data_IF_377444814456
#
_entry.id   IF_377444814456
#
_cell.length_a   1.000
_cell.length_b   1.000
_cell.length_c   1.000
_cell.angle_alpha   90.00
_cell.angle_beta   90.00
_cell.angle_gamma   90.00
#
_symmetry.space_group_name_H-M   'P 1'
#
loop_
_entity.id
_entity.type
_entity.pdbx_description
1 polymer ?
#
# COMPACT_ATOMS: atom_id res chain seq x y z
N UNK A 1 -15.68 24.86 -28.86
CA UNK A 1 -15.19 25.22 -27.02
C UNK A 1 -14.66 23.37 -26.68
N UNK A 2 -13.13 23.59 -26.07
CA UNK A 2 -12.03 22.55 -26.37
C UNK A 2 -12.35 22.23 -25.08
N UNK A 3 -13.32 21.24 -24.98
CA UNK A 3 -13.56 20.66 -23.53
C UNK A 3 -13.05 19.66 -23.04
N UNK A 4 -11.58 20.58 -22.52
CA UNK A 4 -10.80 19.55 -21.85
C UNK A 4 -11.01 18.89 -20.40
N UNK A 5 -11.48 17.56 -20.57
CA UNK A 5 -11.74 17.10 -19.40
C UNK A 5 -9.62 16.72 -18.40
N UNK A 6 -8.89 17.25 -18.27
CA UNK A 6 -8.40 17.39 -17.00
C UNK A 6 -8.50 16.78 -16.24
N UNK A 7 -7.68 16.00 -15.51
CA UNK A 7 -7.95 15.58 -13.91
C UNK A 7 -6.96 16.78 -13.31
N UNK A 8 -7.85 17.19 -12.00
CA UNK A 8 -7.01 18.18 -11.21
C UNK A 8 -6.43 17.11 -10.18
N UNK A 9 -4.99 17.45 -10.11
CA UNK A 9 -4.23 16.39 -8.68
C UNK A 9 -5.08 17.10 -7.29
N UNK A 10 -4.43 16.10 -6.31
CA UNK A 10 -5.03 17.14 -5.08
C UNK A 10 -4.46 18.21 -4.29
N UNK A 11 -5.13 19.20 -3.99
CA UNK A 11 -4.85 20.30 -3.58
C UNK A 11 -3.54 19.90 -2.24
N UNK A 12 -3.37 19.17 -1.74
CA UNK A 12 -2.75 18.80 -0.92
C UNK A 12 -2.37 17.36 -0.39
N UNK A 13 -0.78 16.57 0.15
CA UNK A 13 -1.17 15.55 0.19
C UNK A 13 -0.19 14.90 1.83
N UNK A 14 -1.17 16.08 2.78
CA UNK A 14 -0.16 16.09 4.12
C UNK A 14 -1.78 16.60 4.88
N UNK A 15 -2.05 15.85 5.72
CA UNK A 15 -3.12 16.60 6.67
C UNK A 15 -1.97 16.65 8.27
N UNK A 16 -2.07 17.46 9.17
CA UNK A 16 -1.33 17.53 10.27
C UNK A 16 -2.36 17.22 11.67
N UNK A 17 -2.45 16.27 12.37
CA UNK A 17 -3.11 16.35 13.60
C UNK A 17 -2.31 16.21 14.96
N UNK A 18 -2.57 17.42 15.08
CA UNK A 18 -1.48 17.77 16.37
C UNK A 18 -0.01 17.47 15.35
N UNK A 19 1.11 16.82 16.72
CA UNK A 19 2.62 17.41 15.86
C UNK A 19 2.73 15.72 14.72
N UNK A 20 1.38 15.00 14.15
CA UNK A 20 1.41 13.92 13.52
C UNK A 20 1.14 14.20 12.32
N UNK A 21 1.56 14.20 11.25
CA UNK A 21 1.64 14.11 9.53
C UNK A 21 1.11 12.94 8.51
N UNK A 22 -0.26 13.04 9.11
CA UNK A 22 -0.88 12.05 8.15
C UNK A 22 -0.99 12.40 6.65
N UNK A 23 0.08 11.44 6.29
CA UNK A 23 0.38 11.38 4.61
C UNK A 23 -0.34 10.86 3.81
N UNK A 24 -1.16 11.21 2.95
CA UNK A 24 -1.82 10.12 1.67
C UNK A 24 -1.54 9.07 1.48
N UNK A 25 -0.13 9.00 0.56
CA UNK A 25 0.70 7.93 0.44
C UNK A 25 0.60 6.88 1.49
N UNK A 26 0.73 6.94 2.79
CA UNK A 26 0.93 5.95 3.83
C UNK A 26 -0.59 5.63 4.24
N UNK A 27 -1.28 6.29 3.88
CA UNK A 27 -2.71 5.60 3.83
C UNK A 27 -3.10 4.71 3.17
N UNK A 28 -2.52 5.02 1.58
CA UNK A 28 -3.11 3.86 0.73
C UNK A 28 -2.19 3.12 0.54
N UNK A 29 -0.42 2.89 0.85
CA UNK A 29 0.06 1.87 1.58
C UNK A 29 -0.14 0.64 2.36
N UNK A 30 -0.61 1.18 3.81
CA UNK A 30 -1.45 0.47 4.36
C UNK A 30 -2.58 -0.15 4.32
N UNK A 31 -3.53 0.29 3.52
CA UNK A 31 -4.30 -0.06 2.91
C UNK A 31 -4.61 -1.08 1.77
N UNK A 32 -3.07 -1.11 1.17
CA UNK A 32 -2.77 -2.08 0.18
C UNK A 32 -2.26 -2.57 0.56
N UNK A 33 -1.63 -3.29 2.34
CA UNK A 33 -0.73 -4.21 2.81
C UNK A 33 -1.98 -4.88 3.38
N UNK A 34 -3.20 -4.37 3.80
CA UNK A 34 -4.19 -5.42 4.26
C UNK A 34 -4.96 -5.75 3.40
N UNK A 35 -5.33 -4.79 2.32
CA UNK A 35 -5.83 -5.93 0.95
C UNK A 35 -5.47 -7.39 0.90
N UNK A 36 -3.78 -6.77 0.36
CA UNK A 36 -3.10 -7.84 0.05
C UNK A 36 -3.21 -9.14 1.57
N UNK A 37 -3.05 -9.04 2.56
CA UNK A 37 -3.43 -9.53 3.66
C UNK A 37 -4.44 -10.85 3.76
N UNK A 38 -5.50 -9.82 3.71
CA UNK A 38 -6.70 -10.29 3.86
C UNK A 38 -7.44 -11.22 2.84
N UNK A 39 -7.39 -10.53 1.47
CA UNK A 39 -7.68 -11.75 0.16
C UNK A 39 -6.59 -12.50 0.16
N UNK A 40 -5.72 -12.23 0.18
CA UNK A 40 -4.37 -13.12 0.29
C UNK A 40 -4.52 -14.70 1.15
N UNK A 41 -4.79 -14.54 2.50
CA UNK A 41 -5.41 -15.28 3.39
C UNK A 41 -6.86 -16.18 2.58
N UNK A 42 -7.46 -15.53 2.14
CA UNK A 42 -8.60 -15.89 1.91
C UNK A 42 -8.74 -16.86 0.52
N UNK A 43 -7.46 -16.23 -0.54
CA UNK A 43 -6.84 -16.88 -1.43
C UNK A 43 -6.49 -18.39 -1.14
N UNK A 44 -5.91 -18.34 -0.02
CA UNK A 44 -4.97 -19.04 0.60
C UNK A 44 -6.02 -20.16 0.98
N UNK A 45 -6.80 -20.11 2.09
CA UNK A 45 -7.44 -21.08 2.58
C UNK A 45 -8.74 -21.28 1.71
N UNK A 46 -8.81 -20.79 0.38
CA UNK A 46 -9.45 -21.40 -0.25
C UNK A 46 -8.58 -22.28 -1.39
N UNK A 47 -7.45 -22.74 -0.96
CA UNK A 47 -6.39 -23.69 -2.02
C UNK A 47 -6.53 -25.00 -0.59
N UNK A 48 -6.74 -24.77 0.45
CA UNK A 48 -6.46 -25.75 1.97
C UNK A 48 -6.20 -25.84 2.75
N UNK A 49 -5.37 -23.89 2.77
CA UNK A 49 -4.25 -23.62 3.49
C UNK A 49 -5.04 -23.09 4.88
N UNK A 50 -4.18 -22.73 6.26
CA UNK A 50 -4.95 -22.72 7.30
C UNK A 50 -4.95 -21.08 7.73
N UNK A 51 -6.47 -20.27 8.22
CA UNK A 51 -6.48 -18.97 7.96
C UNK A 51 -5.50 -18.50 8.92
N UNK A 52 -5.20 -17.14 8.90
CA UNK A 52 -4.20 -16.08 9.24
C UNK A 52 -2.53 -16.58 8.60
N UNK A 53 -2.43 -18.13 8.46
CA UNK A 53 -1.18 -17.98 8.01
C UNK A 53 -0.50 -16.89 6.66
N UNK A 54 -1.26 -16.07 5.87
CA UNK A 54 -0.97 -14.98 5.23
C UNK A 54 0.01 -13.64 6.16
N UNK A 55 -1.13 -12.79 7.05
CA UNK A 55 -0.57 -12.60 8.32
C UNK A 55 0.38 -13.04 9.08
N UNK A 56 0.47 -14.18 9.51
CA UNK A 56 1.73 -15.39 10.38
C UNK A 56 2.98 -14.77 9.52
N UNK A 57 2.36 -14.95 8.25
CA UNK A 57 4.26 -14.27 7.29
C UNK A 57 4.69 -13.30 7.03
N UNK A 58 3.11 -12.17 6.84
CA UNK A 58 3.29 -11.00 6.95
C UNK A 58 3.81 -10.21 8.43
N UNK A 59 3.99 -10.70 9.48
CA UNK A 59 4.76 -10.22 10.04
C UNK A 59 6.26 -10.48 10.06
N UNK A 60 6.91 -11.64 9.08
CA UNK A 60 8.19 -11.60 9.12
C UNK A 60 8.54 -10.72 7.44
N UNK A 61 7.43 -10.25 6.39
CA UNK A 61 7.82 -9.65 5.29
C UNK A 61 7.24 -8.45 5.64
N UNK A 62 7.04 -7.83 6.51
CA UNK A 62 6.28 -6.14 6.14
C UNK A 62 8.08 -5.32 7.10
N UNK A 63 8.48 -6.24 8.25
CA UNK A 63 9.71 -5.51 9.36
C UNK A 63 10.89 -5.90 8.12
N UNK A 64 11.18 -6.77 7.32
CA UNK A 64 12.50 -7.11 6.39
C UNK A 64 12.18 -6.36 5.45
N UNK A 65 11.08 -5.72 4.77
CA UNK A 65 10.73 -5.08 3.87
C UNK A 65 11.01 -4.07 4.32
N UNK A 66 10.67 -3.69 5.55
CA UNK A 66 11.05 -1.54 5.96
C UNK A 66 13.06 -1.82 5.92
N UNK A 67 13.19 -2.70 6.95
CA UNK A 67 14.74 -2.66 6.78
C UNK A 67 15.39 -3.20 5.54
N UNK A 68 15.19 -3.70 4.60
CA UNK A 68 15.62 -3.43 3.28
C UNK A 68 15.55 -2.76 2.82
N UNK A 69 13.86 -1.95 2.24
CA UNK A 69 13.92 -0.17 2.07
C UNK A 69 15.18 0.50 2.38
N UNK A 70 15.43 1.11 3.73
CA UNK A 70 16.20 1.77 4.25
C UNK A 70 17.25 1.11 4.11
N UNK A 71 17.90 -0.05 4.15
CA UNK A 71 19.55 -0.24 3.52
C UNK A 71 19.88 -0.32 2.52
N UNK A 72 18.79 -0.69 1.62
CA UNK A 72 19.48 0.05 0.42
C UNK A 72 19.15 1.63 -0.47
N UNK A 73 18.48 2.27 0.47
CA UNK A 73 18.93 4.04 0.11
C UNK A 73 19.72 4.27 0.79
N UNK A 74 20.35 3.66 1.81
CA UNK A 74 21.39 3.82 2.58
C UNK A 74 22.76 3.74 1.70
N UNK A 75 22.50 2.67 1.09
CA UNK A 75 23.41 1.75 0.72
C UNK A 75 24.20 3.09 -1.05
N UNK A 76 22.54 3.44 -1.93
CA UNK A 76 22.98 4.38 -3.09
C UNK A 76 23.38 5.64 -2.90
N UNK A 77 22.88 6.05 -1.70
CA UNK A 77 23.12 7.61 -0.61
C UNK A 77 23.49 7.87 0.01
N UNK A 78 24.86 7.16 0.21
CA UNK A 78 26.22 6.98 1.04
C UNK A 78 26.43 8.03 1.52
N UNK A 79 26.85 9.04 0.50
CA UNK A 79 27.35 10.63 0.71
C UNK A 79 26.81 11.36 1.90
N UNK A 80 24.95 11.17 1.59
CA UNK A 80 24.49 12.11 2.28
C UNK A 80 24.29 11.30 4.10
N UNK A 81 24.84 10.66 4.17
CA UNK A 81 24.61 9.86 5.84
C UNK A 81 26.12 9.76 6.19
N UNK A 82 27.21 9.90 5.35
CA UNK A 82 28.88 9.48 5.81
C UNK A 82 29.50 10.36 5.31
N UNK A 83 29.34 11.41 4.30
CA UNK A 83 29.73 12.43 3.87
C UNK A 83 30.50 13.82 4.74
N UNK A 84 31.15 14.31 4.40
CA UNK A 84 31.56 15.70 5.39
C UNK A 84 30.81 16.52 6.04
N UNK A 85 29.18 16.57 5.66
CA UNK A 85 28.45 16.96 6.26
C UNK A 85 27.31 16.30 6.81
N UNK A 86 27.11 14.76 6.45
CA UNK A 86 26.04 13.64 6.88
C UNK A 86 26.22 13.54 7.77
N UNK A 87 25.11 13.38 8.55
CA UNK A 87 24.56 12.68 10.10
C UNK A 87 24.63 11.30 10.07
N UNK A 88 25.47 9.92 10.45
CA UNK A 88 25.18 8.87 10.50
C UNK A 88 24.21 7.92 11.28
N UNK A 89 22.80 9.06 12.41
CA UNK A 89 22.34 8.67 13.02
C UNK A 89 21.13 8.99 11.93
N UNK A 90 21.05 9.82 11.06
CA UNK A 90 19.81 9.91 10.41
C UNK A 90 19.59 8.15 9.02
N UNK A 91 20.81 7.19 9.17
CA UNK A 91 21.03 6.25 8.12
C UNK A 91 19.32 5.79 8.91
N UNK A 92 19.55 5.08 10.33
CA UNK A 92 18.21 5.06 11.09
C UNK A 92 16.91 5.46 11.55
N UNK A 93 16.72 6.38 10.95
CA UNK A 93 15.25 7.07 10.82
C UNK A 93 14.23 6.96 9.91
N UNK A 94 14.02 6.03 9.93
CA UNK A 94 13.08 5.35 8.63
C UNK A 94 11.62 6.26 8.52
N UNK A 95 11.22 7.39 9.71
CA UNK A 95 10.20 8.26 9.32
C UNK A 95 10.60 9.20 8.68
N UNK A 96 11.95 9.48 8.65
CA UNK A 96 12.45 10.51 7.55
C UNK A 96 12.41 10.23 5.88
N UNK A 97 11.80 9.27 5.70
CA UNK A 97 11.25 8.18 4.51
C UNK A 97 12.52 7.83 3.57
N UNK A 98 12.77 7.59 2.79
CA UNK A 98 14.39 7.59 2.05
C UNK A 98 14.17 5.71 2.18
N UNK A 99 12.99 5.27 1.53
CA UNK A 99 13.24 3.85 1.40
C UNK A 99 13.21 3.47 0.09
N UNK A 100 14.32 2.78 -0.57
CA UNK A 100 14.47 1.75 -1.87
C UNK A 100 13.60 0.59 -2.24
N UNK A 101 12.76 0.77 -3.27
CA UNK A 101 11.80 -0.20 -3.46
C UNK A 101 12.40 -1.49 -3.56
N UNK A 102 13.76 -1.85 -4.36
CA UNK A 102 14.39 -2.52 -4.71
C UNK A 102 14.67 -3.64 -3.61
N UNK A 103 15.29 -2.97 -2.15
CA UNK A 103 15.67 -3.51 -1.15
C UNK A 103 14.81 -4.18 -0.20
N UNK A 104 13.66 -3.11 -0.44
CA UNK A 104 12.41 -3.68 0.60
C UNK A 104 11.40 -4.95 0.17
N UNK A 105 11.94 -4.96 -1.76
CA UNK A 105 11.19 -6.34 -2.21
C UNK A 105 11.91 -7.26 -1.70
N UNK A 106 13.45 -7.40 -2.27
CA UNK A 106 14.11 -8.13 -1.42
C UNK A 106 14.11 -8.66 -0.56
N UNK A 107 14.59 -8.15 0.51
CA UNK A 107 14.50 -8.25 2.19
C UNK A 107 13.09 -8.63 2.74
N UNK A 108 12.13 -8.66 1.66
CA UNK A 108 10.49 -8.54 1.85
C UNK A 108 10.34 -10.12 1.82
N UNK A 109 11.02 -10.10 0.58
CA UNK A 109 10.71 -12.05 0.08
C UNK A 109 11.77 -12.62 0.80
N UNK A 110 12.81 -12.18 1.53
CA UNK A 110 13.67 -13.51 2.23
C UNK A 110 12.45 -13.47 3.62
N UNK A 111 11.78 -12.42 4.17
CA UNK A 111 11.01 -12.40 5.43
C UNK A 111 10.44 -13.43 5.01
N UNK A 112 9.47 -13.19 4.02
CA UNK A 112 8.38 -14.36 3.04
C UNK A 112 9.06 -15.66 3.20
N UNK A 113 10.06 -15.96 2.40
CA UNK A 113 10.88 -17.20 2.78
C UNK A 113 11.23 -17.67 3.97
N UNK A 114 11.36 -17.21 5.48
CA UNK A 114 11.86 -17.47 6.20
C UNK A 114 10.38 -18.14 7.20
N UNK A 115 9.46 -17.53 6.91
CA UNK A 115 7.60 -17.47 7.57
C UNK A 115 7.25 -18.76 6.97
N UNK A 116 7.66 -18.92 5.82
CA UNK A 116 6.82 -19.94 5.13
C UNK A 116 8.04 -21.31 5.45
N UNK A 117 9.56 -21.13 5.74
CA UNK A 117 10.64 -22.00 6.06
C UNK A 117 10.08 -22.56 7.52
N UNK A 118 10.03 -21.60 8.13
CA UNK A 118 9.51 -22.09 9.45
C UNK A 118 8.52 -23.05 9.92
N UNK A 119 7.03 -22.27 8.99
CA UNK A 119 5.36 -23.18 8.87
C UNK A 119 5.73 -24.43 8.13
N UNK A 120 7.13 -24.85 7.42
CA UNK A 120 6.93 -25.64 6.67
C UNK A 120 5.92 -25.51 5.10
N UNK A 121 5.64 -24.93 4.91
CA UNK A 121 4.97 -24.71 3.68
C UNK A 121 5.12 -23.90 2.50
N UNK A 122 5.01 -24.81 0.94
CA UNK A 122 5.51 -24.45 0.41
C UNK A 122 5.55 -22.99 -0.21
N UNK A 123 6.74 -22.17 -0.37
CA UNK A 123 6.82 -20.78 -0.64
C UNK A 123 5.54 -19.96 -2.27
N UNK A 124 5.68 -21.21 -3.45
CA UNK A 124 5.16 -21.03 -4.51
C UNK A 124 3.56 -21.04 -4.51
N UNK A 125 3.15 -21.89 -3.13
CA UNK A 125 1.75 -22.16 -3.43
C UNK A 125 1.45 -20.25 -2.48
N UNK A 126 2.24 -20.02 -1.29
CA UNK A 126 2.01 -18.99 -0.85
C UNK A 126 1.94 -17.59 -2.24
N UNK A 127 2.64 -17.61 -2.54
CA UNK A 127 2.64 -16.52 -4.03
C UNK A 127 1.72 -16.81 -5.41
N UNK A 128 1.59 -17.78 -5.13
CA UNK A 128 0.35 -18.02 -6.25
C UNK A 128 -1.37 -17.96 -5.74
N UNK A 129 -1.32 -17.70 -4.28
CA UNK A 129 -2.08 -17.05 -3.09
C UNK A 129 -2.65 -15.68 -2.96
N UNK A 130 -1.19 -15.38 -2.71
CA UNK A 130 -1.28 -13.68 -3.14
C UNK A 130 -0.88 -12.88 -4.04
N UNK A 131 -0.54 -13.70 -4.53
CA UNK A 131 -0.14 -12.59 -6.40
C UNK A 131 -1.36 -11.32 -6.50
N UNK A 132 -2.52 -12.02 -6.89
CA UNK A 132 -3.65 -10.84 -7.39
C UNK A 132 -3.70 -9.88 -5.91
N UNK A 133 -3.49 -10.06 -4.61
CA UNK A 133 -3.19 -9.09 -3.55
C UNK A 133 -2.52 -8.23 -3.23
N UNK A 134 -1.24 -9.08 -4.03
CA UNK A 134 0.10 -7.83 -4.07
C UNK A 134 0.02 -6.80 -5.43
N UNK A 135 -0.90 -7.08 -5.91
CA UNK A 135 -0.58 -6.43 -7.66
C UNK A 135 -2.13 -5.81 -7.31
N UNK A 136 -2.84 -5.95 -6.61
CA UNK A 136 -3.83 -4.68 -6.02
C UNK A 136 -3.40 -4.15 -4.84
N UNK A 137 -2.74 -4.37 -4.13
CA UNK A 137 -2.04 -3.25 -3.56
C UNK A 137 -1.11 -2.56 -3.83
N UNK A 138 -0.42 -3.22 -5.12
CA UNK A 138 0.42 -1.98 -5.85
C UNK A 138 -0.43 -0.98 -6.58
N UNK A 139 -1.35 -1.35 -7.27
CA UNK A 139 -2.96 -0.11 -7.84
C UNK A 139 -3.44 0.51 -7.08
N UNK A 140 -3.32 0.30 -5.38
CA UNK A 140 -3.87 1.17 -4.21
C UNK A 140 -2.80 1.75 -4.22
N UNK A 141 -1.66 1.47 -3.94
CA UNK A 141 -0.27 2.69 -4.19
C UNK A 141 -0.29 3.34 -4.65
N UNK A 142 -0.84 3.47 -6.12
CA UNK A 142 -0.97 4.31 -7.03
C UNK A 142 -1.71 5.21 -6.27
N UNK A 143 -2.68 5.16 -6.17
CA UNK A 143 -3.08 6.37 -6.16
C UNK A 143 -2.38 7.25 -4.57
N UNK A 144 -1.95 6.99 -3.62
CA UNK A 144 -1.01 7.59 -2.89
C UNK A 144 -0.18 8.44 -3.90
N UNK A 145 0.60 7.89 -4.94
CA UNK A 145 1.93 9.23 -5.48
C UNK A 145 0.78 10.00 -6.24
N UNK A 146 -0.89 9.83 -6.48
CA UNK A 146 -1.56 10.96 -7.29
C UNK A 146 -2.14 12.36 -6.26
N UNK A 147 -1.85 11.84 -4.86
CA UNK A 147 -1.95 13.01 -4.29
C UNK A 147 -0.71 13.21 -3.43
N UNK A 148 0.53 12.87 -3.49
CA UNK A 148 1.94 13.13 -3.58
C UNK A 148 2.31 14.00 -4.48
N UNK A 149 1.43 13.85 -6.21
CA UNK A 149 1.98 14.84 -7.30
C UNK A 149 3.07 14.42 -7.50
N UNK A 150 3.90 12.96 -7.70
CA UNK A 150 4.66 12.61 -8.32
C UNK A 150 4.73 10.89 -9.08
N UNK A 151 5.89 10.91 -9.57
CA UNK A 151 5.99 9.56 -10.39
C UNK A 151 5.13 9.56 -11.65
N UNK A 152 4.21 11.16 -11.88
CA UNK A 152 4.03 11.16 -13.28
C UNK A 152 4.73 10.96 -14.89
N UNK A 153 4.13 11.02 -15.99
CA UNK A 153 4.79 10.85 -17.15
C UNK A 153 5.42 12.07 -17.62
N UNK A 154 5.54 12.38 -19.15
CA UNK A 154 5.94 13.39 -19.67
C UNK A 154 4.80 14.46 -20.00
N UNK A 155 4.88 15.89 -20.37
CA UNK A 155 3.89 16.73 -20.89
C UNK A 155 3.00 15.99 -21.62
N UNK A 156 2.15 16.28 -21.78
CA UNK A 156 0.53 16.03 -22.72
C UNK A 156 -0.53 17.16 -23.15
N UNK A 157 -0.91 16.88 -24.05
CA UNK A 157 -2.22 17.58 -24.35
C UNK A 157 -3.43 16.74 -24.75
N UNK A 158 -3.32 15.58 -24.06
CA UNK A 158 -4.30 14.37 -24.50
C UNK A 158 -5.64 14.54 -23.48
N UNK A 159 -6.47 14.73 -23.73
CA UNK A 159 -7.83 15.18 -22.84
C UNK A 159 -8.16 14.88 -21.66
N UNK A 160 -7.21 13.78 -20.98
CA UNK A 160 -6.96 13.45 -19.69
C UNK A 160 -6.08 13.44 -18.84
N UNK A 161 -5.16 14.48 -19.43
CA UNK A 161 -3.97 14.78 -18.72
C UNK A 161 -3.79 15.28 -17.07
N UNK A 162 -3.12 14.72 -16.24
CA UNK A 162 -3.50 15.19 -14.62
C UNK A 162 -2.62 16.73 -14.86
N UNK A 163 -3.11 17.52 -13.87
CA UNK A 163 -3.08 19.37 -13.29
C UNK A 163 -2.07 18.62 -12.38
N UNK A 164 -0.62 19.00 -12.40
CA UNK A 164 0.42 18.86 -11.15
C UNK A 164 0.12 20.95 -10.69
N UNK A 165 -0.60 20.63 -9.79
CA UNK A 165 -0.77 22.19 -8.96
C UNK A 165 0.76 22.93 -8.08
N UNK A 166 0.79 23.96 -8.10
CA UNK A 166 1.62 24.22 -7.20
C UNK A 166 1.09 24.65 -6.12
N UNK A 167 2.22 23.87 -4.95
CA UNK A 167 2.05 23.89 -3.54
C UNK A 167 2.77 24.86 -2.88
N UNK A 168 2.36 25.05 -2.10
CA UNK A 168 3.19 26.27 -0.58
C UNK A 168 3.08 25.78 0.22
N UNK A 169 4.06 26.12 1.57
CA UNK A 169 4.29 25.97 2.81
C UNK A 169 3.30 27.07 3.63
N UNK A 170 3.28 27.44 4.78
CA UNK A 170 2.62 28.88 5.63
C UNK A 170 3.36 30.05 5.54
N UNK A 171 4.23 29.95 4.88
CA UNK A 171 5.20 30.75 4.44
C UNK A 171 5.45 31.39 3.37
N UNK A 172 4.74 30.94 2.42
CA UNK A 172 4.62 30.98 0.79
C UNK A 172 5.51 30.83 -0.16
N UNK A 173 6.28 29.51 0.58
CA UNK A 173 7.50 29.31 -0.40
C UNK A 173 7.23 27.44 -0.87
N UNK A 174 7.63 27.43 -1.84
CA UNK A 174 7.20 26.18 -2.72
C UNK A 174 7.59 25.04 -1.82
N UNK A 175 6.67 24.13 -1.54
CA UNK A 175 6.80 22.56 -0.85
C UNK A 175 5.66 21.71 -1.66
N UNK A 176 6.29 21.19 -2.19
CA UNK A 176 5.21 20.30 -3.46
C UNK A 176 4.97 19.03 -2.52
N UNK A 177 5.50 18.64 -1.24
CA UNK A 177 5.21 17.61 -0.61
C UNK A 177 4.24 17.59 0.11
N UNK A 178 4.43 18.34 0.92
CA UNK A 178 3.44 18.84 2.72
C UNK A 178 2.66 20.47 2.58
N UNK A 179 3.18 21.11 1.18
CA UNK A 179 2.49 22.28 1.36
C UNK A 179 1.05 22.03 0.61
N UNK A 180 0.12 23.42 0.73
CA UNK A 180 -1.40 23.30 -0.22
C UNK A 180 -1.23 24.47 -1.28
N UNK A 181 -2.10 24.02 -2.44
CA UNK A 181 -2.16 24.15 -3.59
C UNK A 181 -2.67 25.67 -3.44
N UNK A 182 -2.30 26.51 -4.15
CA UNK A 182 -2.38 27.67 -4.68
C UNK A 182 -3.19 28.32 -5.68
N UNK A 183 -3.70 27.25 -6.16
CA UNK A 183 -4.58 26.55 -7.56
C UNK A 183 -3.79 27.28 -8.88
N UNK A 184 -2.58 27.40 -8.80
CA UNK A 184 -1.97 27.46 -10.14
C UNK A 184 -1.43 26.63 -10.72
N UNK A 185 -1.65 26.30 -12.12
CA UNK A 185 -0.96 24.50 -12.88
C UNK A 185 0.34 24.54 -13.40
N UNK A 186 1.01 24.52 -12.78
CA UNK A 186 2.96 24.19 -12.75
C UNK A 186 2.85 23.94 -14.45
N UNK A 187 1.82 22.22 -14.84
CA UNK A 187 2.09 21.74 -15.97
C UNK A 187 0.75 20.35 -15.99
N UNK A 188 0.44 20.07 -17.19
CA UNK A 188 -0.04 19.05 -17.58
C UNK A 188 -0.02 18.03 -18.00
N UNK A 189 0.48 16.70 -17.65
CA UNK A 189 1.31 15.81 -17.87
C UNK A 189 0.54 13.91 -18.02
N UNK A 190 1.13 13.35 -18.20
CA UNK A 190 0.48 11.59 -18.65
C UNK A 190 0.43 11.27 -17.48
N UNK A 191 -1.00 11.01 -16.81
CA UNK A 191 -1.90 10.26 -15.31
C UNK A 191 -0.94 8.79 -15.44
N UNK A 192 0.75 8.82 -15.54
CA UNK A 192 1.20 7.14 -15.28
C UNK A 192 0.68 6.32 -13.42
N UNK A 193 0.31 7.22 -12.92
CA UNK A 193 -0.42 6.51 -11.70
C UNK A 193 -2.04 5.55 -11.90
N UNK A 194 -2.64 6.34 -13.04
CA UNK A 194 -3.59 5.87 -13.65
C UNK A 194 -3.61 4.58 -14.09
N UNK A 195 -2.68 4.94 -15.41
CA UNK A 195 -2.12 3.81 -16.06
C UNK A 195 -1.91 2.21 -15.39
N UNK A 196 -0.91 2.45 -14.33
CA UNK A 196 -0.53 1.45 -13.89
C UNK A 196 -1.47 1.60 -12.84
N UNK A 197 -2.59 1.60 -12.68
CA UNK A 197 -3.40 1.10 -11.68
C UNK A 197 -4.51 0.49 -12.23
N UNK A 198 -4.85 1.20 -13.54
CA UNK A 198 -5.65 0.32 -14.52
C UNK A 198 -5.51 -0.66 -14.96
N UNK A 199 -4.02 -1.04 -15.36
CA UNK A 199 -3.19 -2.05 -16.09
C UNK A 199 -3.21 -3.05 -14.67
N UNK A 200 -2.63 -2.77 -13.28
CA UNK A 200 -2.47 -3.80 -12.86
C UNK A 200 -3.76 -4.37 -12.06
N UNK A 201 -4.87 -3.59 -12.28
CA UNK A 201 -6.64 -3.91 -12.14
C UNK A 201 -6.80 -4.76 -13.06
N UNK A 202 -6.49 -4.64 -14.43
CA UNK A 202 -6.55 -5.56 -15.71
C UNK A 202 -6.02 -6.96 -15.50
N UNK A 203 -4.59 -7.25 -15.07
CA UNK A 203 -3.82 -7.93 -14.93
C UNK A 203 -4.60 -8.79 -13.68
N UNK A 204 -4.65 -8.17 -12.29
CA UNK A 204 -5.57 -8.93 -11.04
C UNK A 204 -6.42 -9.80 -11.38
N UNK A 205 -7.88 -8.94 -12.68
CA UNK A 205 -8.85 -9.75 -13.09
C UNK A 205 -8.51 -11.13 -13.82
N UNK A 206 -7.20 -10.55 -14.61
CA UNK A 206 -6.73 -11.91 -15.57
C UNK A 206 -6.14 -12.57 -14.57
N UNK A 207 -5.14 -12.66 -13.75
CA UNK A 207 -4.92 -13.62 -12.80
C UNK A 207 -6.02 -14.34 -12.25
N UNK A 208 -7.89 -13.49 -11.46
CA UNK A 208 -8.05 -14.45 -10.91
C UNK A 208 -8.99 -15.23 -11.78
N UNK A 209 -9.23 -14.61 -12.74
CA UNK A 209 -10.14 -15.92 -14.18
C UNK A 209 -8.89 -17.01 -14.11
N UNK A 210 -7.80 -17.02 -14.62
CA UNK A 210 -6.71 -17.69 -14.84
C UNK A 210 -6.69 -19.01 -13.94
N UNK A 211 -7.25 -18.24 -12.59
CA UNK A 211 -6.41 -19.44 -11.80
C UNK A 211 -7.72 -20.08 -11.32
N UNK A 212 -8.89 -19.65 -11.65
CA UNK A 212 -10.10 -19.68 -11.59
C UNK A 212 -10.91 -20.66 -12.70
N UNK A 213 -10.25 -20.47 -13.77
CA UNK A 213 -10.41 -21.32 -14.68
C UNK A 213 -9.35 -22.26 -15.25
N UNK A 214 -8.29 -22.99 -14.30
CA UNK A 214 -7.22 -23.73 -14.80
C UNK A 214 -6.30 -24.51 -13.78
N UNK A 215 -6.91 -24.02 -12.42
CA UNK A 215 -7.10 -24.02 -10.86
C UNK A 215 -4.85 -23.91 -10.65
N UNK A 216 -4.11 -22.74 -11.13
CA UNK A 216 -2.77 -22.62 -11.29
C UNK A 216 -2.28 -22.72 -10.06
N UNK A 217 -1.23 -23.54 -9.73
CA UNK A 217 -0.57 -23.27 -8.46
C UNK A 217 1.28 -23.65 -9.01
N UNK A 218 2.05 -23.86 -7.97
CA UNK A 218 3.56 -24.01 -8.52
C UNK A 218 4.14 -23.05 -8.63
N UNK A 219 3.52 -21.43 -8.13
CA UNK A 219 4.37 -20.71 -8.57
C UNK A 219 3.86 -20.06 -9.85
N UNK A 220 3.22 -20.18 -10.39
CA UNK A 220 2.52 -20.70 -12.29
C UNK A 220 2.14 -19.09 -11.94
N UNK A 221 0.94 -18.65 -10.93
CA UNK A 221 0.32 -17.91 -11.20
C UNK A 221 0.78 -16.47 -10.17
N UNK A 222 2.26 -16.56 -9.64
CA UNK A 222 3.39 -15.45 -9.22
C UNK A 222 4.05 -14.85 -10.77
N UNK A 223 4.10 -16.43 -11.15
CA UNK A 223 4.95 -15.66 -12.49
C UNK A 223 4.15 -14.91 -13.18
N UNK A 224 2.80 -15.23 -14.23
CA UNK A 224 1.85 -14.52 -14.74
C UNK A 224 1.89 -12.63 -14.07
N UNK A 225 2.07 -12.86 -12.61
CA UNK A 225 2.15 -11.47 -11.92
C UNK A 225 2.79 -10.60 -12.69
N UNK A 226 4.14 -11.49 -12.32
CA UNK A 226 5.48 -10.89 -12.44
C UNK A 226 5.75 -10.53 -14.16
N UNK A 227 5.19 -11.42 -14.60
CA UNK A 227 4.97 -11.25 -16.43
C UNK A 227 4.39 -9.97 -16.92
N UNK A 228 2.87 -10.20 -16.12
CA UNK A 228 2.01 -8.59 -16.73
C UNK A 228 2.23 -7.30 -15.94
N UNK A 229 3.04 -7.12 -14.85
CA UNK A 229 3.56 -6.04 -14.08
C UNK A 229 4.87 -5.92 -14.70
N UNK A 230 5.64 -6.61 -15.27
CA UNK A 230 6.73 -6.06 -16.01
C UNK A 230 6.50 -5.49 -17.17
N UNK A 231 5.76 -6.43 -18.30
CA UNK A 231 4.62 -5.66 -19.59
C UNK A 231 4.51 -3.96 -18.93
N UNK A 232 3.56 -4.29 -18.08
CA UNK A 232 3.15 -2.63 -17.51
C UNK A 232 4.20 -1.37 -17.37
N UNK A 233 5.44 -2.03 -16.74
CA UNK A 233 6.47 -1.26 -16.57
C UNK A 233 7.25 -0.90 -17.58
N UNK A 234 7.02 -1.79 -18.90
CA UNK A 234 7.87 -1.52 -19.87
C UNK A 234 7.28 -0.59 -20.94
N UNK A 235 6.14 -0.79 -20.81
CA UNK A 235 5.05 0.57 -21.77
C UNK A 235 5.09 1.70 -20.85
N UNK A 236 4.84 2.22 -19.48
CA UNK A 236 5.06 3.36 -18.42
C UNK A 236 6.33 3.94 -18.56
N UNK A 237 7.61 2.71 -18.77
CA UNK A 237 8.88 3.52 -18.63
C UNK A 237 8.57 4.16 -19.76
N UNK A 238 8.69 3.72 -21.35
CA UNK A 238 8.56 4.61 -22.52
C UNK A 238 7.71 5.72 -22.08
N UNK A 239 6.72 6.27 -21.67
CA UNK A 239 5.58 7.34 -21.36
C UNK A 239 6.89 8.24 -20.14
N UNK A 240 7.75 7.91 -20.11
CA UNK A 240 8.64 9.04 -19.08
C UNK A 240 9.76 9.60 -19.70
N UNK A 241 10.22 10.64 -19.30
CA UNK A 241 10.94 11.71 -19.69
C UNK A 241 12.21 11.99 -18.90
N UNK A 242 11.94 11.65 -17.58
CA UNK A 242 12.98 11.64 -16.29
C UNK A 242 14.43 11.28 -16.69
N UNK A 243 15.66 11.55 -16.14
CA UNK A 243 16.85 11.06 -16.36
C UNK A 243 17.16 9.54 -15.93
N UNK A 244 17.33 8.62 -16.83
CA UNK A 244 17.57 7.02 -16.07
C UNK A 244 19.27 6.84 -16.88
N UNK A 245 19.48 6.35 -16.25
CA UNK A 245 20.68 5.26 -16.67
C UNK A 245 20.03 4.31 -17.65
N UNK A 246 21.42 4.40 -19.00
CA UNK A 246 20.93 3.39 -20.41
C UNK A 246 21.93 2.00 -20.42
N UNK A 247 21.89 1.56 -20.86
CA UNK A 247 22.47 0.55 -21.43
C UNK A 247 22.06 0.28 -23.10
N UNK A 248 23.31 0.34 -23.96
CA UNK A 248 22.99 0.91 -25.40
C UNK A 248 21.71 1.52 -25.84
N UNK A 249 21.57 2.28 -25.52
CA UNK A 249 20.56 3.65 -25.76
C UNK A 249 18.97 2.82 -24.85
N UNK A 250 18.96 2.40 -23.91
CA UNK A 250 17.86 1.49 -23.56
C UNK A 250 17.70 1.76 -21.98
N UNK A 251 16.63 2.66 -21.29
CA UNK A 251 16.91 2.23 -19.94
C UNK A 251 17.17 1.49 -19.45
N UNK A 252 17.51 1.47 -17.80
CA UNK A 252 18.23 0.19 -17.16
C UNK A 252 16.82 -0.59 -16.46
N UNK A 253 15.68 0.27 -16.53
CA UNK A 253 14.46 -0.10 -15.75
C UNK A 253 14.12 -0.90 -16.88
N UNK A 254 13.53 -0.43 -18.45
CA UNK A 254 13.16 -1.18 -19.48
C UNK A 254 13.80 -2.33 -19.84
N UNK A 255 14.93 -2.34 -19.77
CA UNK A 255 15.69 -3.57 -19.93
C UNK A 255 15.47 -4.85 -19.25
N UNK A 256 15.65 -4.46 -17.84
CA UNK A 256 15.39 -5.32 -16.65
C UNK A 256 13.94 -5.84 -16.59
N UNK A 257 13.01 -5.22 -17.19
CA UNK A 257 11.58 -5.21 -16.92
C UNK A 257 11.19 -6.47 -17.89
N UNK A 258 12.77 -6.34 -19.35
CA UNK A 258 12.39 -7.26 -20.68
C UNK A 258 13.01 -8.93 -19.98
N UNK A 259 13.87 -8.73 -19.16
CA UNK A 259 14.43 -9.96 -18.95
C UNK A 259 14.12 -10.93 -17.99
N UNK A 260 13.23 -9.98 -17.10
CA UNK A 260 12.39 -10.49 -15.95
C UNK A 260 11.04 -11.03 -16.43
N UNK A 261 10.17 -9.86 -17.77
CA UNK A 261 9.29 -10.47 -18.17
C UNK A 261 9.35 -11.65 -18.62
N UNK A 262 11.07 -12.31 -19.82
CA UNK A 262 11.01 -13.64 -19.97
C UNK A 262 11.16 -15.15 -19.45
N UNK A 263 12.15 -14.71 -18.10
CA UNK A 263 12.32 -15.42 -17.21
C UNK A 263 10.94 -15.79 -16.88
N UNK A 264 9.88 -14.97 -16.32
CA UNK A 264 8.41 -15.55 -15.80
C UNK A 264 7.81 -16.11 -16.63
N UNK A 265 7.89 -15.69 -17.84
CA UNK A 265 7.19 -16.66 -19.23
C UNK A 265 7.84 -18.03 -19.44
N UNK A 266 9.23 -18.25 -19.33
CA UNK A 266 9.98 -19.72 -19.35
C UNK A 266 9.64 -20.07 -17.71
N UNK A 267 9.53 -19.82 -16.81
CA UNK A 267 9.17 -20.11 -15.38
C UNK A 267 7.41 -20.84 -15.52
N UNK A 268 6.75 -20.09 -15.98
CA UNK A 268 5.23 -20.11 -16.55
C UNK A 268 5.19 -21.41 -17.18
N UNK A 269 6.13 -21.53 -18.33
CA UNK A 269 5.42 -22.64 -19.30
C UNK A 269 6.48 -23.94 -18.39
N UNK A 270 7.87 -23.99 -17.90
CA UNK A 270 8.75 -25.20 -17.54
C UNK A 270 8.03 -25.62 -16.22
N UNK A 271 7.43 -24.71 -14.90
CA UNK A 271 7.00 -25.28 -13.85
C UNK A 271 5.97 -26.20 -14.12
N UNK A 272 5.80 -27.07 -12.91
CA UNK A 272 5.31 -28.19 -12.97
C UNK A 272 3.80 -27.43 -12.79
N UNK A 273 2.81 -28.31 -13.55
CA UNK A 273 1.18 -28.61 -14.18
C UNK A 273 0.86 -28.81 -13.09
N UNK A 274 -0.93 -28.30 -13.25
CA UNK A 274 -1.81 -27.76 -11.55
C UNK A 274 -1.84 -27.02 -11.01
N UNK A 275 -2.52 -27.71 -9.38
CA UNK A 275 -2.12 -27.60 -8.45
C UNK A 275 -1.54 -27.86 -7.34
N UNK A 276 -1.03 -27.71 -6.41
CA UNK A 276 -0.41 -28.53 -4.94
C UNK A 276 -1.72 -28.96 -4.20
N UNK A 277 -1.61 -30.38 -3.79
CA UNK A 277 -2.55 -30.45 -2.92
C UNK A 277 -2.64 -29.63 -1.76
N UNK A 278 -4.01 -29.38 -1.03
CA UNK A 278 -4.35 -28.86 -0.10
C UNK A 278 -3.84 -29.89 1.36
N UNK A 279 -2.72 -31.12 1.36
CA UNK A 279 -2.30 -31.57 2.12
C UNK A 279 -0.61 -30.60 2.50
N UNK A 280 -0.26 -30.39 1.04
CA UNK A 280 1.23 -29.92 0.97
C UNK A 280 1.26 -28.46 1.24
N UNK A 281 0.36 -27.83 1.49
CA UNK A 281 -0.42 -26.29 2.22
C UNK A 281 -0.48 -26.61 3.86
N UNK A 282 -0.25 -27.99 5.16
CA UNK A 282 -0.39 -28.23 6.23
C UNK A 282 0.80 -27.56 6.70
N UNK A 283 0.82 -26.62 7.74
CA UNK A 283 1.73 -26.17 8.72
C UNK A 283 2.47 -27.56 9.33
N UNK A 284 3.72 -27.67 9.66
CA UNK A 284 4.14 -28.87 10.82
C UNK A 284 3.33 -28.85 11.87
N UNK A 285 2.77 -27.66 12.38
CA UNK A 285 2.21 -27.50 13.71
C UNK A 285 1.14 -27.97 13.83
N UNK A 286 0.48 -27.50 12.25
CA UNK A 286 -0.69 -29.00 12.29
C UNK A 286 -1.17 -30.25 12.09
N UNK A 287 -0.03 -30.76 11.35
CA UNK A 287 0.36 -31.78 11.22
C UNK A 287 0.46 -32.37 12.17
N UNK A 288 1.21 -32.27 13.22
CA UNK A 288 1.33 -32.56 14.70
C UNK A 288 0.34 -32.84 15.60
N UNK A 289 -0.60 -31.53 15.53
CA UNK A 289 -1.72 -31.23 16.42
C UNK A 289 -2.34 -32.55 16.44
N UNK A 290 -2.92 -33.20 14.93
CA UNK A 290 -3.12 -33.97 14.07
C UNK A 290 -3.06 -35.20 14.62
N UNK A 291 -1.95 -35.01 14.38
CA UNK A 291 -1.20 -36.41 15.07
C UNK A 291 -0.74 -37.10 16.32
N UNK A 292 -1.14 -36.15 17.11
CA UNK A 292 -1.38 -35.93 18.59
C UNK A 292 -2.97 -35.94 18.77
N UNK A 293 -3.62 -36.20 18.25
CA UNK A 293 -4.99 -36.56 18.67
C UNK A 293 -5.91 -35.08 19.41
N UNK A 294 -5.04 -33.74 18.85
CA UNK A 294 -5.87 -32.21 19.71
C UNK A 294 -7.12 -32.36 19.12
N UNK A 295 -8.24 -32.56 20.70
CA UNK A 295 -9.20 -31.49 19.92
C UNK A 295 -9.40 -30.67 20.15
N UNK A 296 -9.77 -29.82 19.01
CA UNK A 296 -10.10 -28.22 18.38
C UNK A 296 -9.64 -27.69 16.92
N UNK A 297 -8.57 -29.13 16.74
CA UNK A 297 -8.32 -28.64 15.33
C UNK A 297 -9.01 -28.81 13.87
N UNK A 298 -9.50 -27.50 13.39
CA UNK A 298 -10.81 -26.98 12.97
C UNK A 298 -10.41 -27.27 11.82
N UNK A 299 -11.32 -27.89 11.18
CA UNK A 299 -11.18 -28.16 9.42
C UNK A 299 -10.90 -26.61 8.95
N UNK A 300 -10.12 -26.66 7.64
CA UNK A 300 -9.57 -25.45 6.71
C UNK A 300 -11.24 -24.71 6.34
N UNK A 301 -11.13 -24.04 6.80
CA UNK A 301 -12.65 -22.91 5.93
C UNK A 301 -13.70 -23.09 7.18
N UNK A 302 -13.73 -23.60 8.33
CA UNK A 302 -14.86 -23.32 9.15
C UNK A 302 -14.51 -22.02 10.09
N UNK A 303 -15.12 -21.05 9.88
CA UNK A 303 -14.90 -19.46 10.08
C UNK A 303 -15.95 -19.66 11.83
N UNK A 304 -14.80 -20.13 12.57
CA UNK A 304 -15.41 -20.31 14.36
C UNK A 304 -15.52 -19.03 15.15
N UNK A 305 -15.16 -18.11 14.23
CA UNK A 305 -15.54 -16.32 14.78
C UNK A 305 -17.08 -16.60 15.40
N UNK A 306 -18.31 -17.35 14.60
CA UNK A 306 -19.42 -17.25 15.10
C UNK A 306 -19.99 -17.64 16.34
N UNK A 307 -19.35 -18.65 16.56
CA UNK A 307 -19.39 -19.86 17.75
C UNK A 307 -18.71 -19.41 19.14
N UNK A 308 -18.25 -18.28 18.78
CA UNK A 308 -18.28 -17.23 20.38
C UNK A 308 -18.68 -16.37 20.65
N UNK A 309 -19.97 -15.82 19.74
CA UNK A 309 -20.59 -14.86 20.06
C UNK A 309 -21.80 -15.47 20.80
N UNK A 310 -22.52 -16.74 20.75
CA UNK A 310 -24.10 -17.35 21.52
C UNK A 310 -23.47 -17.68 22.71
N UNK A 311 -22.49 -18.26 22.82
CA UNK A 311 -22.07 -18.59 24.38
C UNK A 311 -21.80 -17.62 25.43
N UNK A 312 -21.68 -16.33 25.10
CA UNK A 312 -21.50 -14.76 25.61
C UNK A 312 -22.71 -14.58 26.28
N UNK A 313 -23.91 -15.05 25.76
CA UNK A 313 -25.06 -14.37 26.10
C UNK A 313 -25.40 -15.40 26.88
N UNK A 314 -25.73 -16.55 27.01
CA UNK A 314 -26.15 -17.43 27.91
C UNK A 314 -26.02 -17.35 29.71
N UNK A 315 -24.73 -17.14 29.64
CA UNK A 315 -24.27 -16.89 31.10
C UNK A 315 -24.34 -15.47 32.04
N UNK A 316 -24.76 -14.35 31.47
CA UNK A 316 -24.99 -13.46 32.27
C UNK A 316 -26.53 -13.55 32.62
N UNK A 317 -27.46 -13.87 32.58
CA UNK A 317 -28.53 -14.14 33.19
C UNK A 317 -28.67 -14.57 34.46
N UNK A 318 -28.18 -15.76 35.08
CA UNK A 318 -27.87 -16.72 36.06
C UNK A 318 -28.03 -15.54 37.30
N UNK A 319 -28.06 -15.09 37.51
CA UNK A 319 -26.35 -14.37 38.83
C UNK A 319 -27.28 -12.77 39.43
N UNK A 320 -29.10 -12.66 39.08
CA UNK A 320 -29.66 -11.36 39.27
C UNK A 320 -30.98 -11.83 39.88
N UNK A 321 -31.54 -12.45 40.74
CA UNK A 321 -32.69 -12.97 41.41
C UNK A 321 -33.22 -12.74 42.74
N UNK A 322 -32.74 -12.34 43.57
CA UNK A 322 -32.91 -11.91 44.97
C UNK A 322 -33.32 -10.40 45.47
N UNK A 323 -34.23 -10.09 45.90
CA UNK A 323 -34.26 -9.10 46.55
C UNK A 323 -34.73 -7.96 45.33
N UNK A 324 -36.20 -7.59 45.17
CA UNK A 324 -36.96 -6.76 46.77
C UNK A 324 -37.24 -5.50 46.90
N UNK A 325 -37.55 -4.67 46.71
CA UNK A 325 -39.26 -4.32 46.25
C UNK A 325 -39.55 -3.01 46.41
N UNK A 326 -41.14 -2.90 46.16
CA UNK A 326 -41.39 -1.47 46.72
C UNK A 326 -41.30 0.10 45.63
N UNK A 327 -41.97 0.49 44.71
CA UNK A 327 -42.91 1.50 44.80
C UNK A 327 -42.29 3.08 44.03
N UNK A 328 -42.35 3.90 43.78
CA UNK A 328 -44.28 4.21 42.75
C UNK A 328 -43.98 5.06 42.49
N UNK A 329 -44.71 5.89 41.23
CA UNK A 329 -45.70 6.79 41.17
C UNK A 329 -44.82 7.64 40.31
N UNK A 330 -45.38 8.78 39.05
CA UNK A 330 -44.58 10.23 39.24
C UNK A 330 -44.74 10.74 37.85
N UNK A 331 -45.63 11.73 37.53
CA UNK A 331 -45.18 12.72 36.44
C UNK A 331 -44.23 13.03 35.78
N UNK A 332 -43.44 13.10 34.51
CA UNK A 332 -44.55 13.85 33.21
C UNK A 332 -43.96 15.84 33.07
N UNK A 333 -43.50 16.34 32.16
CA UNK A 333 -43.56 17.78 31.62
C UNK A 333 -42.38 18.42 31.80
N UNK A 334 -41.51 19.74 31.33
CA UNK A 334 -41.31 20.01 30.09
C UNK A 334 -40.51 20.38 29.41
N UNK A 335 -39.64 21.11 28.59
CA UNK A 335 -39.40 21.75 27.53
C UNK A 335 -38.51 23.15 28.13
N UNK A 336 -37.59 23.56 27.71
CA UNK A 336 -36.70 25.14 26.97
C UNK A 336 -35.74 25.58 28.17
N UNK A 337 -35.49 26.43 28.48
CA UNK A 337 -34.95 27.53 26.55
C UNK A 337 -33.38 28.07 26.41
N UNK A 338 -33.35 28.97 25.67
CA UNK A 338 -32.24 28.97 24.94
C UNK A 338 -31.12 30.27 25.10
N UNK A 339 -30.36 31.00 24.97
CA UNK A 339 -30.12 31.92 25.08
C UNK A 339 -28.44 32.41 26.38
N UNK A 340 -27.74 33.57 26.12
CA UNK A 340 -27.21 34.58 25.36
C UNK A 340 -25.71 35.16 25.48
N UNK A 341 -25.20 35.40 24.36
CA UNK A 341 -24.14 36.79 24.36
C UNK A 341 -23.02 36.46 25.06
N UNK A 342 -21.71 36.91 25.04
CA UNK A 342 -20.82 37.87 23.92
C UNK A 342 -19.29 38.25 24.42
N UNK A 343 -18.47 38.96 24.23
CA UNK A 343 -18.28 39.87 22.73
C UNK A 343 -17.03 38.95 22.17
N UNK A 344 -15.54 39.73 21.56
CA UNK A 344 -14.99 40.99 21.60
C UNK A 344 -14.37 41.23 20.24
N UNK A 345 -14.34 42.99 19.38
CA UNK A 345 -13.47 43.79 18.80
C UNK A 345 -11.84 43.58 19.27
N UNK A 346 -11.00 44.48 18.94
CA UNK A 346 -11.18 45.31 17.53
C UNK A 346 -9.61 45.22 16.68
N UNK A 347 -9.95 45.75 15.56
CA UNK A 347 -8.48 46.58 15.17
C UNK A 347 -6.95 46.45 15.39
N UNK A 348 -6.18 47.47 14.33
CA UNK A 348 -6.23 47.57 12.96
C UNK A 348 -4.68 47.62 12.67
N UNK A 349 -4.02 47.62 11.54
CA UNK A 349 -3.57 49.33 10.59
C UNK A 349 -2.50 48.36 9.52
N UNK A 350 -1.92 49.51 9.06
CA UNK A 350 -1.23 48.97 7.91
C UNK A 350 0.57 49.38 7.63
N UNK A 351 0.70 48.63 6.74
CA UNK A 351 2.10 49.61 6.25
C UNK A 351 2.39 48.77 5.01
N UNK A 352 3.39 49.54 3.76
CA UNK A 352 3.28 48.92 2.71
C UNK A 352 4.64 49.11 2.69
N UNK A 353 5.77 48.04 2.16
CA UNK A 353 6.89 48.64 0.81
C UNK A 353 7.17 47.72 0.07
N UNK A 354 7.75 48.02 -0.97
CA UNK A 354 8.34 47.11 -2.07
C UNK A 354 9.53 47.61 -2.81
N UNK A 355 10.21 46.94 -2.72
CA UNK A 355 12.23 46.70 -3.43
C UNK A 355 11.94 45.66 -4.53
N UNK A 356 12.53 46.36 -5.62
CA UNK A 356 12.74 45.48 -6.90
C UNK A 356 14.11 44.98 -6.91
N UNK A 357 14.47 43.87 -8.17
CA UNK A 357 15.35 43.50 -8.89
C UNK A 357 17.14 42.98 -8.07
N UNK A 358 17.23 41.63 -8.31
CA UNK A 358 18.71 41.85 -8.98
C UNK A 358 18.30 39.95 -9.65
N UNK A 359 18.73 40.00 -11.18
CA UNK A 359 19.38 38.90 -11.34
C UNK A 359 20.86 38.31 -10.89
N UNK A 360 21.50 37.21 -11.08
CA UNK A 360 22.64 36.80 -11.51
C UNK A 360 22.47 35.49 -11.83
N UNK A 361 23.39 35.00 -13.27
CA UNK A 361 23.39 33.35 -13.39
C UNK A 361 25.18 33.04 -13.14
N UNK A 362 25.33 31.79 -12.88
CA UNK A 362 26.18 30.77 -13.34
C UNK A 362 27.56 31.19 -12.64
N UNK A 363 28.29 30.21 -12.76
CA UNK A 363 28.43 28.83 -13.46
C UNK A 363 27.30 27.60 -13.71
#
# INVERSE_FOLDING_TARGET
MDLLAYIPSPPQGVWYVGPVALRAYALFIILGIIVAIVWGDRRWVARGGEKGTVLDIAIWAVPFGLIGGRLYHVLTDWPAYFGENGQPLDALKVWQGGLGIWGAVFLGGIGAWIGCRRRGIPVSALGDAIAPGILLAQAIGRIGNYFNQELYGRETTVPWGLEIFERVNSSGQLDQLAGVSNGEVIRVVHPTFLYEAVWNVLIVILLVLVDRRFKIGHGRLFALYVAGYCLGRFVVELMRDDFAYEIAGIRVNTFTSGIVFFAALAYFFLAKKGREDPADLKSKNYVAAVAAGEAGVAAPGTDTDSAKADAKVTDAKASEAKAAGSDAAGSDVTESDASEASDSTAASDESSDAVKLSKKDKP
#
